data_IF_248427522954
#
_entry.id   IF_248427522954
#
_cell.length_a   1.000
_cell.length_b   1.000
_cell.length_c   1.000
_cell.angle_alpha   90.00
_cell.angle_beta   90.00
_cell.angle_gamma   90.00
#
_symmetry.space_group_name_H-M   'P 1'
#
loop_
_entity.id
_entity.type
_entity.pdbx_description
1 polymer ?
#
# COMPACT_ATOMS: atom_id res chain seq x y z
N UNK A 1 -26.40 -5.88 -9.37
CA UNK A 1 -27.29 -6.42 -8.23
C UNK A 1 -27.18 -6.60 -6.89
N UNK A 2 -25.40 -6.35 -6.63
CA UNK A 2 -25.20 -5.52 -5.50
C UNK A 2 -25.83 -4.23 -4.62
N UNK A 3 -26.11 -3.21 -5.95
CA UNK A 3 -26.18 -1.97 -5.47
C UNK A 3 -27.46 -2.15 -4.70
N UNK A 4 -28.85 -2.98 -5.17
CA UNK A 4 -29.85 -3.11 -4.52
C UNK A 4 -29.40 -4.15 -2.93
N UNK A 5 -28.54 -4.72 -2.58
CA UNK A 5 -27.94 -5.64 -1.63
C UNK A 5 -28.04 -4.54 -0.65
N UNK A 6 -27.10 -3.09 -0.80
CA UNK A 6 -26.32 -2.66 -0.21
C UNK A 6 -27.58 -1.33 0.59
N UNK A 7 -28.51 -0.51 -0.55
CA UNK A 7 -29.90 -0.17 -0.11
C UNK A 7 -30.68 -0.97 1.19
N UNK A 8 -30.47 -2.24 0.53
CA UNK A 8 -31.25 -3.13 1.82
C UNK A 8 -30.51 -3.15 2.97
N UNK A 9 -29.28 -3.42 3.21
CA UNK A 9 -28.69 -3.79 4.27
C UNK A 9 -28.72 -2.42 4.99
N UNK A 10 -28.81 -1.17 4.30
CA UNK A 10 -28.81 0.15 4.68
C UNK A 10 -30.11 0.14 5.90
N UNK A 11 -31.16 -0.22 5.11
CA UNK A 11 -32.55 0.11 5.81
C UNK A 11 -32.43 -1.03 6.83
N UNK A 12 -32.28 -2.63 6.86
CA UNK A 12 -32.35 -3.40 7.45
C UNK A 12 -31.13 -3.50 8.66
N UNK A 13 -30.01 -3.05 8.89
CA UNK A 13 -28.94 -2.47 10.14
C UNK A 13 -29.87 -1.56 10.80
N UNK A 14 -30.65 -0.56 10.12
CA UNK A 14 -31.18 0.36 11.04
C UNK A 14 -32.14 -0.64 12.05
N UNK A 15 -32.98 -0.98 10.98
CA UNK A 15 -34.36 -1.47 12.07
C UNK A 15 -33.36 -2.73 13.24
N UNK A 16 -32.36 -3.68 12.55
CA UNK A 16 -31.99 -4.09 13.94
C UNK A 16 -31.13 -3.25 15.02
N UNK A 17 -30.68 -2.39 14.50
CA UNK A 17 -30.42 -1.41 16.00
C UNK A 17 -31.47 -0.98 16.49
N UNK A 18 -32.47 -0.83 16.30
CA UNK A 18 -33.95 -0.58 16.52
C UNK A 18 -34.64 -1.07 17.48
N UNK A 19 -34.32 -2.94 17.28
CA UNK A 19 -35.06 -3.38 17.48
C UNK A 19 -34.71 -4.04 18.89
N UNK A 20 -35.60 -4.67 19.64
CA UNK A 20 -35.06 -5.31 21.28
C UNK A 20 -34.33 -6.27 21.23
N UNK A 21 -33.39 -5.83 22.18
CA UNK A 21 -31.93 -6.84 22.17
C UNK A 21 -31.07 -6.80 21.12
N UNK A 22 -31.23 -6.09 20.02
CA UNK A 22 -30.71 -6.11 18.69
C UNK A 22 -31.01 -7.40 17.56
N UNK A 23 -31.86 -7.82 17.88
CA UNK A 23 -31.96 -8.90 17.03
C UNK A 23 -33.36 -8.97 16.51
N UNK A 24 -33.60 -9.49 14.71
CA UNK A 24 -34.82 -9.63 14.41
C UNK A 24 -34.84 -10.96 13.43
N UNK A 25 -36.01 -11.09 13.17
CA UNK A 25 -36.35 -12.70 12.18
C UNK A 25 -35.96 -12.44 10.92
N UNK A 26 -35.48 -12.90 9.73
CA UNK A 26 -35.68 -12.68 8.64
C UNK A 26 -36.55 -12.21 7.88
N UNK A 27 -37.64 -12.83 8.48
CA UNK A 27 -38.92 -12.33 7.95
C UNK A 27 -39.68 -11.41 8.25
N UNK A 28 -38.43 -10.03 8.75
CA UNK A 28 -39.00 -9.14 9.57
C UNK A 28 -38.09 -8.12 8.65
N UNK A 29 -37.49 -8.46 7.81
CA UNK A 29 -36.66 -7.70 6.84
C UNK A 29 -37.41 -7.25 5.57
N UNK A 30 -37.46 -5.62 5.90
CA UNK A 30 -38.09 -4.80 4.55
C UNK A 30 -37.67 -4.61 3.47
N UNK A 31 -38.01 -4.09 2.47
CA UNK A 31 -37.95 -3.42 1.61
C UNK A 31 -37.83 -1.36 1.79
N UNK A 32 -37.36 -1.15 0.85
CA UNK A 32 -37.10 0.14 0.68
C UNK A 32 -39.06 1.19 0.99
N UNK A 33 -39.54 0.17 0.46
CA UNK A 33 -40.84 0.94 0.33
C UNK A 33 -41.59 0.05 2.44
N UNK A 34 -40.95 -0.11 2.68
CA UNK A 34 -41.78 -0.64 4.40
C UNK A 34 -42.04 -2.54 4.59
N UNK A 35 -42.66 -3.09 2.96
CA UNK A 35 -42.94 -4.00 2.84
C UNK A 35 -42.24 -5.30 2.96
N UNK A 36 -42.39 -6.66 3.33
CA UNK A 36 -41.77 -7.81 4.10
C UNK A 36 -41.18 -7.85 2.62
N UNK A 37 -39.51 -8.66 2.49
CA UNK A 37 -38.83 -9.40 1.51
C UNK A 37 -39.04 -10.75 1.21
N UNK A 38 -39.64 -10.68 -0.27
CA UNK A 38 -40.13 -11.80 -0.16
C UNK A 38 -38.69 -13.44 -0.58
N UNK A 39 -37.31 -13.01 -0.71
CA UNK A 39 -36.75 -13.77 -0.29
C UNK A 39 -35.45 -12.78 0.43
N UNK A 40 -35.70 -13.45 1.90
CA UNK A 40 -35.14 -12.18 3.17
C UNK A 40 -33.62 -13.18 3.02
N UNK A 41 -33.41 -14.07 2.55
CA UNK A 41 -32.38 -15.07 2.75
C UNK A 41 -30.61 -14.71 2.06
N UNK A 42 -31.06 -14.29 1.02
CA UNK A 42 -29.68 -13.20 0.69
C UNK A 42 -29.29 -12.06 1.17
N UNK A 43 -30.32 -11.66 1.45
CA UNK A 43 -30.03 -10.22 2.06
C UNK A 43 -29.23 -10.59 3.75
N UNK A 44 -29.73 -11.66 4.36
CA UNK A 44 -29.28 -11.95 5.73
C UNK A 44 -27.86 -12.56 5.06
N UNK A 45 -27.30 -13.67 4.25
CA UNK A 45 -26.43 -13.69 3.75
C UNK A 45 -25.54 -12.94 3.32
N UNK A 46 -25.64 -12.03 3.10
CA UNK A 46 -24.86 -10.89 2.38
C UNK A 46 -24.36 -10.16 3.39
N UNK A 47 -25.66 -9.97 4.72
CA UNK A 47 -25.19 -8.96 5.80
C UNK A 47 -23.87 -10.00 7.11
N UNK A 48 -24.65 -11.12 7.04
CA UNK A 48 -23.55 -12.12 7.26
C UNK A 48 -22.17 -12.31 7.28
N UNK A 49 -22.06 -12.19 5.39
CA UNK A 49 -20.68 -12.09 4.86
C UNK A 49 -19.74 -10.82 5.01
N UNK A 50 -20.82 -9.84 5.11
CA UNK A 50 -20.13 -8.86 5.77
C UNK A 50 -20.07 -8.33 7.47
N UNK A 51 -20.22 -9.21 8.02
CA UNK A 51 -19.93 -9.72 9.45
C UNK A 51 -20.77 -8.32 9.98
N UNK A 52 -21.85 -8.13 9.84
CA UNK A 52 -22.47 -6.85 9.99
C UNK A 52 -23.89 -7.91 11.06
N UNK A 53 -23.98 -8.86 10.96
CA UNK A 53 -24.92 -9.50 11.31
C UNK A 53 -24.33 -11.02 11.72
N UNK A 54 -24.94 -12.02 12.63
CA UNK A 54 -25.21 -13.16 13.13
C UNK A 54 -26.42 -13.72 12.64
N UNK A 55 -26.13 -14.97 11.92
CA UNK A 55 -27.41 -15.43 11.83
C UNK A 55 -27.30 -16.88 12.70
N UNK A 56 -28.29 -17.08 13.44
CA UNK A 56 -28.39 -18.15 14.24
C UNK A 56 -28.27 -19.66 13.93
N UNK A 57 -27.36 -20.74 14.15
CA UNK A 57 -26.94 -21.83 13.81
C UNK A 57 -27.75 -22.78 13.80
N UNK A 58 -28.83 -23.00 14.65
CA UNK A 58 -29.89 -23.59 14.64
C UNK A 58 -30.95 -23.69 13.55
N UNK A 59 -31.60 -22.98 13.40
CA UNK A 59 -32.98 -22.43 12.69
C UNK A 59 -32.00 -21.41 11.23
N UNK A 60 -31.46 -20.87 11.68
CA UNK A 60 -30.95 -19.43 10.62
C UNK A 60 -31.76 -18.73 10.49
N UNK A 61 -32.99 -18.62 11.45
CA UNK A 61 -33.66 -17.64 11.29
C UNK A 61 -33.57 -16.44 11.86
N UNK A 62 -33.01 -16.43 13.35
CA UNK A 62 -32.67 -15.06 13.77
C UNK A 62 -31.64 -14.62 13.75
N UNK A 63 -31.33 -13.33 13.28
CA UNK A 63 -30.23 -12.09 12.91
C UNK A 63 -29.95 -11.67 14.46
N UNK A 64 -28.81 -11.35 14.34
CA UNK A 64 -28.47 -10.63 15.74
C UNK A 64 -27.03 -9.54 15.00
N UNK A 65 -27.38 -8.28 15.25
CA UNK A 65 -26.34 -7.66 15.26
C UNK A 65 -24.99 -7.44 16.15
N UNK A 66 -24.13 -7.48 15.29
CA UNK A 66 -22.34 -7.79 15.55
C UNK A 66 -22.07 -6.73 16.32
N UNK A 67 -21.03 -6.23 17.01
CA UNK A 67 -20.31 -4.92 17.26
C UNK A 67 -19.76 -4.27 16.35
N UNK A 68 -19.12 -5.11 15.23
CA UNK A 68 -19.21 -4.46 13.94
C UNK A 68 -19.86 -3.86 13.07
N UNK A 69 -21.17 -4.67 12.84
CA UNK A 69 -22.37 -4.00 12.47
C UNK A 69 -23.13 -2.84 13.16
N UNK A 70 -22.64 -2.65 14.37
CA UNK A 70 -23.30 -1.51 15.66
C UNK A 70 -22.36 -0.19 15.03
N UNK A 71 -20.66 -0.86 15.34
CA UNK A 71 -20.17 0.42 14.78
C UNK A 71 -20.39 0.78 13.23
N UNK A 72 -20.40 0.66 12.35
CA UNK A 72 -20.99 0.71 11.23
C UNK A 72 -21.97 1.57 11.36
N UNK A 73 -22.96 1.01 12.03
CA UNK A 73 -24.15 1.91 12.02
C UNK A 73 -23.90 3.42 12.67
N UNK A 74 -23.36 3.63 14.07
CA UNK A 74 -23.24 4.52 14.65
C UNK A 74 -22.06 5.91 13.61
N UNK A 75 -21.09 4.94 12.61
CA UNK A 75 -20.24 6.15 12.23
C UNK A 75 -21.20 6.14 10.11
N UNK A 76 -22.55 6.56 10.46
CA UNK A 76 -23.15 6.69 9.55
C UNK A 76 -23.63 5.79 8.53
N UNK A 77 -23.88 4.64 8.97
CA UNK A 77 -24.11 3.68 8.37
C UNK A 77 -23.70 2.95 7.14
N UNK A 78 -24.18 1.90 6.20
CA UNK A 78 -23.50 1.11 5.92
C UNK A 78 -22.83 1.76 4.51
N UNK A 79 -23.81 2.58 3.75
CA UNK A 79 -23.38 3.58 2.71
C UNK A 79 -22.30 4.46 2.95
N UNK A 80 -22.02 4.47 4.00
CA UNK A 80 -21.01 5.82 4.53
C UNK A 80 -19.44 4.99 4.62
N UNK A 81 -19.63 3.86 5.28
CA UNK A 81 -18.82 2.95 5.37
C UNK A 81 -18.00 2.63 3.98
N UNK A 82 -18.92 2.10 3.20
CA UNK A 82 -18.20 1.65 1.48
C UNK A 82 -17.62 2.94 0.86
N UNK A 83 -18.46 4.15 1.04
CA UNK A 83 -17.55 5.55 0.84
C UNK A 83 -16.22 5.22 0.99
N UNK A 84 -15.81 5.30 2.93
CA UNK A 84 -15.07 5.60 3.22
C UNK A 84 -14.10 4.58 3.07
N UNK A 85 -14.26 2.68 2.74
CA UNK A 85 -13.58 2.19 2.42
C UNK A 85 -13.24 2.32 1.01
N UNK A 86 -13.83 2.43 0.02
CA UNK A 86 -13.63 3.01 -1.41
C UNK A 86 -12.36 3.91 -1.20
N UNK A 87 -12.19 4.76 -0.60
CA UNK A 87 -11.13 6.37 -0.49
C UNK A 87 -9.94 5.98 0.33
N UNK A 88 -10.25 4.78 1.23
CA UNK A 88 -8.94 4.18 2.03
C UNK A 88 -8.46 3.34 1.00
N UNK A 89 -9.09 2.46 0.02
CA UNK A 89 -8.21 1.92 -0.98
C UNK A 89 -7.64 2.13 -1.93
N UNK A 90 -8.55 3.33 -2.36
CA UNK A 90 -7.55 4.73 -3.32
C UNK A 90 -6.34 5.39 -3.04
N UNK A 91 -6.52 5.56 -1.89
CA UNK A 91 -5.32 6.45 -1.26
C UNK A 91 -4.47 5.26 -1.10
N UNK A 92 -4.53 3.91 -0.24
CA UNK A 92 -3.46 2.75 -1.05
C UNK A 92 -2.87 2.82 -2.07
N UNK A 93 -3.99 2.95 -3.02
CA UNK A 93 -3.09 2.79 -4.19
C UNK A 93 -2.29 3.78 -5.05
N UNK A 94 -2.74 4.79 -4.73
CA UNK A 94 -1.96 5.72 -4.88
C UNK A 94 -0.49 5.93 -4.17
N UNK A 95 -0.62 5.90 -3.22
CA UNK A 95 0.65 5.63 -2.42
C UNK A 95 1.58 4.96 -3.40
N UNK A 96 1.21 3.19 -2.97
CA UNK A 96 1.63 2.61 -3.73
C UNK A 96 2.40 3.14 -5.33
N UNK A 97 1.57 3.51 -6.34
CA UNK A 97 2.49 3.92 -7.37
C UNK A 97 2.74 5.24 -7.33
N UNK A 98 3.12 5.97 -6.27
CA UNK A 98 3.82 6.75 -6.00
C UNK A 98 5.16 7.02 -5.46
N UNK A 99 5.31 5.21 -4.65
CA UNK A 99 6.69 4.79 -4.03
C UNK A 99 7.10 3.97 -5.34
N UNK A 100 6.37 3.47 -6.67
CA UNK A 100 6.91 2.66 -7.43
C UNK A 100 7.28 3.81 -8.59
N UNK A 101 6.96 4.70 -8.66
CA UNK A 101 7.74 5.74 -9.30
C UNK A 101 9.14 6.73 -8.76
N UNK A 102 8.72 7.07 -7.96
CA UNK A 102 10.09 7.02 -6.62
C UNK A 102 11.23 6.51 -6.86
N UNK A 103 10.46 4.99 -7.00
CA UNK A 103 11.40 3.89 -6.87
C UNK A 103 12.30 4.13 -8.90
N UNK A 104 11.55 4.20 -9.94
CA UNK A 104 11.96 4.10 -11.31
C UNK A 104 12.31 5.39 -11.15
N UNK A 105 12.52 6.65 -10.70
CA UNK A 105 12.92 7.63 -10.73
C UNK A 105 15.03 7.41 -10.24
N UNK A 106 14.54 6.86 -9.07
CA UNK A 106 16.12 6.69 -8.49
C UNK A 106 16.76 5.79 -9.52
N UNK A 107 15.93 4.56 -10.11
CA UNK A 107 17.06 3.72 -10.45
C UNK A 107 17.26 4.27 -12.10
N UNK A 108 16.74 5.51 -12.57
CA UNK A 108 16.94 6.23 -13.60
C UNK A 108 17.98 7.05 -13.43
N UNK A 109 17.91 7.46 -12.17
CA UNK A 109 19.26 8.42 -11.61
C UNK A 109 20.77 7.37 -11.79
N UNK A 110 20.72 6.33 -11.02
CA UNK A 110 21.37 5.36 -10.95
C UNK A 110 22.21 4.90 -12.64
N UNK A 111 21.51 4.64 -13.45
CA UNK A 111 21.06 4.32 -14.27
C UNK A 111 22.20 5.12 -15.54
N UNK A 112 21.83 6.65 -15.28
CA UNK A 112 22.71 7.33 -16.13
C UNK A 112 24.24 8.20 -14.68
N UNK A 113 23.82 8.05 -13.44
CA UNK A 113 25.46 7.90 -13.46
C UNK A 113 26.38 6.92 -13.44
N UNK A 114 25.83 5.53 -13.39
CA UNK A 114 26.95 4.54 -13.77
C UNK A 114 27.31 4.54 -15.33
N UNK A 115 26.31 5.28 -16.33
CA UNK A 115 26.98 5.68 -17.65
C UNK A 115 27.65 6.76 -17.25
N UNK A 116 27.68 7.54 -16.55
CA UNK A 116 28.78 8.74 -16.54
C UNK A 116 30.07 7.98 -16.03
N UNK A 117 30.67 7.23 -14.84
CA UNK A 117 31.23 6.34 -14.47
C UNK A 117 31.97 5.68 -15.68
N UNK A 118 31.17 5.19 -16.26
CA UNK A 118 31.70 4.14 -17.87
C UNK A 118 32.68 5.08 -18.48
N UNK A 119 32.28 6.25 -18.56
CA UNK A 119 32.75 7.57 -19.80
C UNK A 119 33.97 7.64 -19.53
N UNK A 120 33.76 8.32 -18.15
CA UNK A 120 34.89 8.79 -16.96
C UNK A 120 35.93 7.68 -16.59
N UNK A 121 35.69 6.42 -16.85
CA UNK A 121 37.05 5.51 -16.56
C UNK A 121 37.95 5.20 -17.16
N UNK A 122 38.02 5.50 -18.85
CA UNK A 122 39.10 5.28 -19.83
C UNK A 122 39.97 6.64 -19.24
N UNK A 123 39.62 7.81 -18.61
CA UNK A 123 40.23 9.13 -18.74
C UNK A 123 41.07 9.02 -17.07
N UNK A 124 40.18 8.65 -16.33
CA UNK A 124 40.91 8.29 -14.62
C UNK A 124 41.66 7.36 -15.14
N UNK A 125 41.70 6.17 -15.89
CA UNK A 125 42.69 5.39 -15.82
C UNK A 125 44.00 5.88 -16.24
N UNK A 126 43.70 6.92 -17.58
CA UNK A 126 44.88 7.19 -18.50
C UNK A 126 46.11 8.21 -17.48
N UNK A 127 44.95 9.19 -17.01
CA UNK A 127 46.18 10.06 -15.96
C UNK A 127 45.93 9.08 -14.80
N UNK A 128 46.02 8.04 -13.66
CA UNK A 128 46.61 7.70 -13.44
C UNK A 128 47.73 6.65 -13.26
N UNK A 129 47.82 6.47 -15.16
CA UNK A 129 48.83 5.94 -15.66
C UNK A 129 49.63 6.73 -16.04
N UNK A 130 50.06 8.20 -16.69
CA UNK A 130 51.07 9.35 -16.72
C UNK A 130 51.27 9.88 -15.10
N UNK A 131 50.39 9.66 -13.94
CA UNK A 131 51.08 10.17 -12.75
C UNK A 131 51.87 9.14 -12.50
N UNK A 132 51.49 8.03 -12.20
CA UNK A 132 52.77 6.72 -12.34
C UNK A 132 54.02 6.73 -12.93
N UNK A 133 54.18 7.44 -14.25
CA UNK A 133 54.82 7.54 -15.01
C UNK A 133 55.86 8.44 -14.58
N UNK A 134 54.83 9.46 -14.17
CA UNK A 134 55.87 10.50 -13.30
C UNK A 134 56.43 10.66 -12.07
N UNK A 135 55.68 9.98 -11.17
CA UNK A 135 56.28 9.49 -10.03
C UNK A 135 57.99 8.72 -10.06
N UNK A 136 57.73 7.99 -10.71
CA UNK A 136 58.84 7.07 -11.13
C UNK A 136 59.94 7.42 -11.54
N UNK A 137 60.18 8.65 -12.83
CA UNK A 137 60.57 9.36 -13.38
C UNK A 137 61.46 10.56 -12.25
N UNK A 138 60.21 10.95 -11.26
CA UNK A 138 61.12 11.83 -10.57
C UNK A 138 61.94 11.17 -9.41
N UNK A 139 61.39 9.73 -8.96
CA UNK A 139 62.23 9.22 -7.95
C UNK A 139 63.52 8.88 -9.13
N UNK A 140 63.68 8.94 -9.81
CA UNK A 140 64.74 8.14 -10.18
C UNK A 140 65.89 9.32 -10.31
N UNK A 141 64.96 10.78 -10.56
CA UNK A 141 66.28 12.01 -10.98
C UNK A 141 66.92 11.92 -9.48
N UNK A 142 65.98 12.15 -8.48
CA UNK A 142 66.48 12.41 -7.03
C UNK A 142 67.40 11.23 -6.48
N UNK A 143 67.65 9.84 -6.73
CA UNK A 143 68.60 9.04 -6.79
C UNK A 143 69.26 9.30 -7.35
N UNK A 144 69.41 10.06 -8.69
CA UNK A 144 70.64 9.99 -9.55
C UNK A 144 71.16 11.37 -9.12
N UNK A 145 70.47 12.13 -8.69
CA UNK A 145 71.30 13.73 -8.10
C UNK A 145 72.27 13.25 -6.91
N UNK A 146 71.14 12.49 -5.65
CA UNK A 146 71.93 11.88 -4.48
C UNK A 146 72.94 11.04 -4.66
N UNK A 147 73.24 10.01 -5.29
CA UNK A 147 74.51 9.19 -5.39
C UNK A 147 75.66 10.49 -6.70
N UNK A 148 75.19 11.13 -7.45
CA UNK A 148 75.91 12.41 -7.60
C UNK A 148 76.74 13.53 -6.92
N UNK A 149 76.19 13.79 -5.67
CA UNK A 149 75.98 14.09 -4.23
C UNK A 149 77.27 13.49 -4.00
N UNK A 150 76.75 12.25 -3.18
CA UNK A 150 78.00 11.26 -2.58
C UNK A 150 79.55 11.23 -3.38
N UNK A 151 79.70 10.97 -4.81
CA UNK A 151 80.50 11.16 -5.34
C UNK A 151 81.41 12.15 -5.84
N UNK A 152 80.79 13.40 -5.38
CA UNK A 152 81.21 14.87 -5.67
C UNK A 152 81.96 15.43 -4.18
N UNK A 153 81.28 14.33 -2.97
CA UNK A 153 81.94 15.25 -1.75
C UNK A 153 82.98 14.02 -1.21
N UNK A 154 83.70 13.07 -1.92
CA UNK A 154 84.57 12.37 -1.97
C UNK A 154 85.81 13.13 -2.86
#
# INVERSE_FOLDING_TARGET
MTNNLNKLTEINLRLLTKSENQTLFKNQFVTEKGFPIPNPDHLAEFMEEKELIIIESSKRMRCELTDFGNIVYQKGGWKKYLELKKEADEKLIQGIKEKENLELEKTKVDLDLAKKMLKEYPKTKWFARIGFFIAIGLGLLEIIKFLIQLMSND
#
